data_IF_735653982042
#
_entry.id   IF_735653982042
#
_cell.length_a   1.000
_cell.length_b   1.000
_cell.length_c   1.000
_cell.angle_alpha   90.00
_cell.angle_beta   90.00
_cell.angle_gamma   90.00
#
_symmetry.space_group_name_H-M   'P 1'
#
loop_
_entity.id
_entity.type
_entity.pdbx_description
1 polymer ?
#
# COMPACT_ATOMS: atom_id res chain seq x y z
N UNK A 1 16.63 -3.75 33.17
CA UNK A 1 14.44 -3.05 32.84
C UNK A 1 15.09 -3.37 30.89
N UNK A 2 14.30 -4.55 30.35
CA UNK A 2 14.54 -4.87 29.41
C UNK A 2 12.83 -4.46 28.96
N UNK A 3 12.65 -3.42 28.28
CA UNK A 3 11.32 -2.66 28.06
C UNK A 3 11.04 -3.41 26.55
N UNK A 4 10.51 -4.91 26.68
CA UNK A 4 9.89 -5.81 25.50
C UNK A 4 8.70 -4.27 24.68
N UNK A 5 9.78 -3.85 24.26
CA UNK A 5 8.26 -2.94 23.02
C UNK A 5 8.01 -4.21 21.92
N UNK A 6 6.70 -4.99 22.29
CA UNK A 6 6.01 -5.48 21.28
C UNK A 6 6.10 -5.12 19.57
N UNK A 7 6.84 -5.90 18.33
CA UNK A 7 6.51 -6.22 16.97
C UNK A 7 5.64 -5.17 16.57
N UNK A 8 6.41 -3.30 16.63
CA UNK A 8 5.87 -2.45 15.85
C UNK A 8 6.32 -2.31 14.83
N UNK A 9 4.70 -2.15 13.59
CA UNK A 9 4.87 -1.97 12.72
C UNK A 9 4.28 -0.54 11.94
N UNK A 10 4.51 0.20 10.92
CA UNK A 10 4.29 1.38 10.67
C UNK A 10 3.40 1.62 9.75
N UNK A 11 2.25 1.88 9.60
CA UNK A 11 1.53 1.55 8.73
C UNK A 11 0.65 2.92 8.17
N UNK A 12 0.95 4.01 6.60
CA UNK A 12 0.39 5.10 6.46
C UNK A 12 -0.92 4.63 5.56
N UNK A 13 -1.98 4.71 6.15
CA UNK A 13 -3.02 4.80 4.80
C UNK A 13 -4.10 6.06 4.45
N UNK A 14 -4.10 6.18 3.33
CA UNK A 14 -4.18 7.28 2.48
C UNK A 14 -5.64 6.97 1.54
N UNK A 15 -6.96 8.29 1.53
CA UNK A 15 -8.26 7.85 1.59
C UNK A 15 -8.64 9.16 1.00
N UNK A 16 -9.85 8.67 -0.08
CA UNK A 16 -10.36 9.58 -0.87
C UNK A 16 -11.85 9.70 -0.13
N UNK A 17 -12.21 11.08 0.22
CA UNK A 17 -13.72 11.52 0.03
C UNK A 17 -14.04 12.25 -1.20
N UNK A 18 -15.17 11.82 -1.84
CA UNK A 18 -15.71 12.21 -3.44
C UNK A 18 -16.04 13.91 -4.00
N UNK A 19 -15.38 14.30 -4.57
CA UNK A 19 -16.51 15.32 -5.94
C UNK A 19 -15.89 14.50 -7.01
N UNK A 20 -16.78 14.26 -7.71
CA UNK A 20 -16.91 13.65 -9.65
C UNK A 20 -15.68 14.41 -10.30
N UNK A 21 -14.84 13.57 -10.56
CA UNK A 21 -13.76 13.28 -11.59
C UNK A 21 -12.98 12.40 -11.63
N UNK A 22 -13.03 11.83 -13.01
CA UNK A 22 -11.87 10.56 -13.05
C UNK A 22 -10.57 10.39 -12.30
N UNK A 23 -10.63 9.52 -11.17
CA UNK A 23 -9.56 9.56 -9.86
C UNK A 23 -8.79 8.42 -10.42
N UNK A 24 -7.44 8.74 -10.69
CA UNK A 24 -6.68 7.55 -10.75
C UNK A 24 -5.36 7.77 -9.72
N UNK A 25 -5.12 6.85 -9.61
CA UNK A 25 -3.83 6.52 -8.79
C UNK A 25 -2.25 5.51 -9.49
N UNK A 26 -1.87 6.26 -10.39
CA UNK A 26 -0.74 5.43 -10.76
C UNK A 26 0.63 5.46 -9.96
N UNK A 27 1.07 4.26 -10.48
CA UNK A 27 2.37 3.95 -9.62
C UNK A 27 2.76 3.29 -10.91
N UNK A 28 4.40 3.79 -11.01
CA UNK A 28 5.52 2.88 -11.89
C UNK A 28 6.25 1.91 -11.46
N UNK A 29 5.88 0.62 -11.74
CA UNK A 29 6.99 -0.31 -12.27
C UNK A 29 8.18 -0.14 -12.61
N UNK A 30 9.01 -0.17 -12.34
CA UNK A 30 10.40 0.38 -13.64
C UNK A 30 11.17 -1.31 -13.29
N UNK A 31 10.86 -1.86 -14.22
CA UNK A 31 11.10 -2.96 -14.69
C UNK A 31 12.94 -2.62 -15.59
N UNK A 32 13.74 -3.12 -15.13
CA UNK A 32 14.97 -3.33 -15.91
C UNK A 32 15.07 -3.65 -17.28
N UNK A 33 15.03 -3.06 -18.36
CA UNK A 33 15.82 -3.28 -19.66
C UNK A 33 15.06 -4.82 -19.68
N UNK A 34 14.38 -5.11 -20.68
CA UNK A 34 14.39 -6.15 -21.59
C UNK A 34 14.80 -6.09 -22.88
N UNK A 35 15.67 -6.52 -23.34
CA UNK A 35 16.87 -6.77 -24.57
C UNK A 35 15.77 -7.07 -25.69
N UNK A 36 15.52 -5.84 -26.42
CA UNK A 36 14.82 -6.05 -28.11
C UNK A 36 16.60 -5.72 -29.06
N UNK A 37 16.78 -6.87 -29.55
CA UNK A 37 17.86 -6.36 -30.65
C UNK A 37 17.56 -5.44 -31.98
N UNK A 38 17.20 -4.58 -32.15
CA UNK A 38 16.74 -3.68 -33.30
C UNK A 38 16.80 -2.16 -32.66
N UNK A 39 17.18 -1.39 -32.81
CA UNK A 39 17.54 0.54 -32.74
C UNK A 39 16.11 0.75 -32.05
N UNK A 40 16.88 1.21 -30.93
CA UNK A 40 16.31 2.25 -29.91
C UNK A 40 15.88 2.12 -28.47
N UNK A 41 16.52 2.37 -27.24
CA UNK A 41 16.12 2.02 -26.41
C UNK A 41 14.85 3.00 -25.73
N UNK A 42 14.44 2.28 -26.00
CA UNK A 42 12.62 2.67 -25.20
C UNK A 42 12.09 1.98 -23.72
N UNK A 43 12.93 2.92 -22.81
CA UNK A 43 12.75 2.80 -21.53
C UNK A 43 11.00 2.16 -21.36
N UNK A 44 10.49 1.24 -21.52
CA UNK A 44 9.13 0.78 -21.35
C UNK A 44 8.80 0.93 -19.98
N UNK A 45 8.05 1.81 -19.09
CA UNK A 45 7.54 2.50 -18.01
C UNK A 45 6.59 1.60 -18.28
N UNK A 46 6.30 0.55 -17.27
CA UNK A 46 4.76 0.21 -17.29
C UNK A 46 4.18 0.91 -15.63
N UNK A 47 3.04 1.13 -16.23
CA UNK A 47 2.17 2.49 -15.60
C UNK A 47 1.25 1.27 -14.94
N UNK A 48 0.55 0.81 -13.07
CA UNK A 48 -0.34 0.59 -13.21
C UNK A 48 -1.44 1.98 -12.40
N UNK A 49 -2.54 1.19 -12.47
CA UNK A 49 -3.25 2.05 -12.25
C UNK A 49 -4.98 1.62 -11.14
N UNK A 50 -5.08 2.30 -10.16
CA UNK A 50 -6.54 2.07 -9.51
C UNK A 50 -7.67 2.74 -9.93
N UNK A 51 -8.68 2.69 -9.85
CA UNK A 51 -9.55 3.73 -9.41
C UNK A 51 -10.18 4.25 -8.54
N UNK A 52 -11.09 4.25 -7.63
CA UNK A 52 -11.38 5.09 -6.30
C UNK A 52 -11.33 3.63 -5.14
N UNK A 53 -10.73 4.44 -4.03
CA UNK A 53 -10.50 3.51 -2.99
C UNK A 53 -9.41 3.47 -2.30
N UNK A 54 -8.15 2.63 -1.67
CA UNK A 54 -7.44 3.03 -0.59
C UNK A 54 -6.40 2.85 -1.05
N UNK A 55 -5.25 4.09 -0.63
CA UNK A 55 -3.84 3.46 -0.92
C UNK A 55 -3.16 3.03 0.71
N UNK A 56 -2.57 2.20 0.80
CA UNK A 56 -1.98 1.45 1.78
C UNK A 56 0.17 1.43 1.71
N UNK A 57 0.50 2.68 2.39
CA UNK A 57 1.81 2.34 2.62
C UNK A 57 2.28 1.60 3.86
N UNK A 58 3.62 1.06 3.52
CA UNK A 58 3.65 -0.35 4.38
C UNK A 58 5.25 -0.06 4.47
N UNK A 59 5.42 -0.62 5.77
CA UNK A 59 6.66 -0.56 6.78
C UNK A 59 6.97 -1.52 7.23
N UNK A 60 7.50 -2.73 7.38
CA UNK A 60 8.05 -3.79 8.48
C UNK A 60 9.01 -3.17 9.46
N UNK A 61 9.07 -3.67 10.66
CA UNK A 61 10.07 -3.60 11.08
C UNK A 61 10.81 -4.55 11.71
N UNK A 62 11.68 -5.27 12.66
CA UNK A 62 12.43 -5.99 13.33
C UNK A 62 11.83 -7.21 13.92
N UNK A 63 12.03 -8.00 13.91
CA UNK A 63 10.82 -9.24 14.81
C UNK A 63 9.22 -9.02 14.41
N UNK A 64 9.23 -8.37 13.00
CA UNK A 64 7.38 -8.52 12.49
C UNK A 64 7.78 -9.71 11.91
N UNK A 65 6.74 -10.85 12.32
CA UNK A 65 6.63 -12.55 12.07
C UNK A 65 4.81 -11.95 11.00
N UNK A 66 5.14 -13.62 10.01
CA UNK A 66 3.86 -13.82 8.98
C UNK A 66 2.21 -13.69 9.70
N UNK A 67 2.69 -13.67 11.34
CA UNK A 67 1.43 -14.31 12.31
C UNK A 67 0.34 -12.42 12.14
N UNK A 68 1.28 -11.72 12.15
CA UNK A 68 0.82 -10.70 12.43
C UNK A 68 -0.27 -10.01 10.56
N UNK A 69 -0.01 -10.90 9.58
CA UNK A 69 -0.28 -10.29 8.65
C UNK A 69 -2.04 -10.16 8.54
N UNK A 70 -2.43 -11.49 8.81
CA UNK A 70 -3.94 -11.90 9.13
C UNK A 70 -4.80 -10.55 9.91
N UNK A 71 -4.36 -9.97 11.28
CA UNK A 71 -4.77 -8.84 11.73
C UNK A 71 -4.63 -7.62 10.73
N UNK A 72 -3.75 -7.54 10.56
CA UNK A 72 -2.91 -6.16 9.52
C UNK A 72 -4.41 -5.88 8.97
N UNK A 73 -4.17 -7.28 7.52
CA UNK A 73 -5.48 -7.29 6.43
C UNK A 73 -6.51 -6.98 7.03
N UNK A 74 -7.31 -7.78 7.90
CA UNK A 74 -8.57 -7.42 8.63
C UNK A 74 -9.32 -6.35 8.85
N UNK A 75 -8.34 -5.89 9.65
CA UNK A 75 -8.11 -4.19 10.36
C UNK A 75 -8.11 -3.42 9.19
N UNK A 76 -7.11 -3.50 7.82
CA UNK A 76 -7.39 -2.01 7.44
C UNK A 76 -8.90 -2.21 6.17
N UNK A 77 -8.86 -3.57 5.50
CA UNK A 77 -9.59 -3.13 4.93
C UNK A 77 -11.08 -3.62 5.22
N UNK A 78 -11.30 -4.04 6.82
CA UNK A 78 -12.79 -3.12 7.82
C UNK A 78 -12.93 -1.93 7.67
N UNK A 79 -11.67 -1.24 8.02
CA UNK A 79 -11.99 0.06 9.08
C UNK A 79 -12.36 1.29 7.54
N UNK A 80 -13.44 1.97 8.92
CA UNK A 80 -14.20 2.73 7.96
C UNK A 80 -13.81 4.03 8.02
N UNK A 81 -13.22 4.18 6.19
CA UNK A 81 -12.23 5.09 5.87
C UNK A 81 -12.29 5.61 4.66
N UNK A 82 -13.19 5.13 4.04
CA UNK A 82 -13.74 5.77 2.32
C UNK A 82 -14.97 6.22 2.46
N UNK A 83 -15.02 7.43 2.24
CA UNK A 83 -16.25 8.15 2.26
C UNK A 83 -17.43 7.53 1.07
N UNK A 84 -18.77 7.44 1.69
CA UNK A 84 -19.65 7.14 0.18
C UNK A 84 -20.20 8.30 -0.36
N UNK A 85 -21.07 8.48 -1.54
CA UNK A 85 -21.59 9.83 -2.24
C UNK A 85 -22.64 10.05 -0.80
N UNK A 86 -23.26 9.88 0.06
CA UNK A 86 -23.64 10.38 1.41
C UNK A 86 -22.72 11.09 2.43
N UNK A 87 -21.61 11.13 2.14
CA UNK A 87 -20.78 11.65 3.03
C UNK A 87 -20.44 10.59 4.45
N UNK A 88 -20.88 9.69 4.32
CA UNK A 88 -20.97 8.23 5.52
C UNK A 88 -19.16 7.86 5.65
N UNK A 89 -18.62 7.44 5.83
CA UNK A 89 -17.44 6.45 6.21
C UNK A 89 -18.14 5.11 6.41
N UNK A 90 -17.03 4.21 5.18
CA UNK A 90 -17.12 2.53 5.02
C UNK A 90 -16.11 2.07 5.11
N UNK A 91 -16.47 1.09 4.84
CA UNK A 91 -14.75 0.48 4.70
C UNK A 91 -14.49 -0.02 3.09
N UNK A 92 -13.09 -0.01 2.84
CA UNK A 92 -13.55 -0.18 1.39
C UNK A 92 -13.98 -1.76 0.70
N UNK A 93 -14.05 -2.70 1.75
CA UNK A 93 -14.79 -3.70 1.17
C UNK A 93 -16.17 -3.28 0.59
N UNK A 94 -16.60 -2.66 1.89
CA UNK A 94 -18.06 -1.95 1.49
C UNK A 94 -18.40 -0.91 1.07
N UNK A 95 -17.45 -0.03 0.29
CA UNK A 95 -17.45 0.45 -0.89
C UNK A 95 -17.02 -0.10 -2.29
N UNK A 96 -16.99 -0.97 -2.50
CA UNK A 96 -16.27 -1.82 -3.45
C UNK A 96 -15.04 -1.18 -4.04
N UNK A 97 -14.37 -0.99 -3.47
CA UNK A 97 -12.51 0.22 -3.70
C UNK A 97 -11.94 -1.02 -4.03
N UNK A 98 -11.08 -0.25 -5.03
CA UNK A 98 -9.53 -0.79 -5.56
C UNK A 98 -8.67 -0.51 -3.93
N UNK A 99 -7.50 -1.47 -3.84
CA UNK A 99 -6.55 -1.09 -3.22
C UNK A 99 -5.08 -1.23 -3.55
N UNK A 100 -4.53 -0.23 -3.42
CA UNK A 100 -3.18 0.07 -4.11
C UNK A 100 -2.05 0.34 -2.72
N UNK A 101 -0.93 -1.10 -2.48
CA UNK A 101 -0.18 -0.99 -1.87
C UNK A 101 1.07 -0.69 -2.07
N UNK A 102 1.89 -0.07 -1.39
CA UNK A 102 3.14 0.87 -1.92
C UNK A 102 3.63 0.21 -0.52
N UNK A 103 5.23 -0.51 -0.76
CA UNK A 103 5.79 -1.26 0.21
C UNK A 103 6.93 0.88 0.54
N UNK A 104 6.72 1.00 1.41
CA UNK A 104 7.05 2.78 2.02
C UNK A 104 8.22 2.07 3.29
N UNK A 105 9.34 1.61 3.35
CA UNK A 105 10.31 1.74 4.32
C UNK A 105 10.73 2.68 4.79
N UNK A 106 10.08 4.12 4.40
CA UNK A 106 10.97 5.02 4.66
C UNK A 106 9.96 5.81 5.96
N UNK A 107 8.75 4.83 6.34
CA UNK A 107 8.22 5.11 7.36
C UNK A 107 8.71 4.44 8.82
N UNK A 108 9.51 4.05 8.67
CA UNK A 108 10.21 3.16 9.88
C UNK A 108 11.64 4.49 10.09
N UNK A 109 11.47 5.55 9.64
CA UNK A 109 13.06 6.75 9.62
C UNK A 109 12.49 7.11 11.01
N UNK A 110 13.74 7.22 11.47
CA UNK A 110 14.05 8.25 12.75
C UNK A 110 14.66 9.43 12.80
N UNK A 111 14.42 10.58 13.12
CA UNK A 111 15.52 11.41 12.92
C UNK A 111 16.91 11.29 14.05
N UNK A 112 18.00 11.34 13.14
CA UNK A 112 19.26 11.86 14.06
C UNK A 112 19.81 12.92 13.14
N UNK A 113 19.93 13.68 14.44
CA UNK A 113 21.00 15.22 13.68
C UNK A 113 20.05 15.48 12.77
N UNK A 114 20.70 15.64 11.07
CA UNK A 114 19.99 15.95 9.84
C UNK A 114 20.40 14.94 8.90
N UNK A 115 20.01 13.75 9.92
CA UNK A 115 19.93 12.50 8.73
C UNK A 115 18.71 11.95 9.08
N UNK A 116 17.92 10.69 8.51
CA UNK A 116 17.01 9.75 8.92
C UNK A 116 18.04 8.84 9.06
N UNK A 117 17.30 7.78 10.15
CA UNK A 117 17.63 6.39 10.48
C UNK A 117 16.84 5.35 10.56
N UNK A 118 17.05 4.14 9.78
CA UNK A 118 15.95 2.99 9.69
C UNK A 118 16.73 2.00 10.41
N UNK A 119 17.25 1.61 11.43
CA UNK A 119 17.70 0.68 12.44
C UNK A 119 16.76 -0.40 12.76
N UNK A 120 15.49 0.13 12.91
CA UNK A 120 14.60 -0.91 13.17
C UNK A 120 13.61 -1.23 12.20
N UNK A 121 14.11 -0.89 10.65
CA UNK A 121 13.42 -1.73 9.56
C UNK A 121 14.05 -2.88 9.47
N UNK A 122 12.99 -3.68 9.41
CA UNK A 122 13.19 -5.32 8.76
C UNK A 122 13.89 -5.25 7.57
N UNK A 123 15.01 -6.68 8.03
CA UNK A 123 15.91 -6.74 6.68
C UNK A 123 14.89 -6.88 4.96
N UNK A 124 16.21 -6.98 4.12
CA UNK A 124 15.71 -6.70 2.65
C UNK A 124 14.60 -8.13 2.19
N UNK A 125 15.42 -9.34 2.62
CA UNK A 125 14.93 -10.22 2.38
C UNK A 125 13.73 -10.58 3.21
N UNK A 126 13.49 -10.69 4.59
CA UNK A 126 12.33 -10.78 5.81
C UNK A 126 11.39 -10.34 5.37
N UNK A 127 11.64 -8.63 4.78
CA UNK A 127 10.46 -7.67 4.42
C UNK A 127 9.77 -7.91 2.85
N UNK A 128 11.05 -8.56 2.56
CA UNK A 128 10.13 -9.15 0.64
C UNK A 128 9.17 -9.84 1.10
N UNK A 129 9.30 -11.21 1.93
CA UNK A 129 8.51 -12.34 2.00
C UNK A 129 6.86 -11.76 2.82
N UNK A 130 7.40 -11.24 4.23
CA UNK A 130 6.06 -10.42 4.59
C UNK A 130 5.37 -9.31 3.57
N UNK A 131 5.98 -8.50 2.68
CA UNK A 131 5.36 -7.73 1.60
C UNK A 131 4.17 -9.00 0.80
N UNK A 132 5.28 -9.61 0.42
CA UNK A 132 4.48 -10.73 -0.42
C UNK A 132 3.09 -11.22 -0.16
N UNK A 133 3.58 -11.87 1.31
CA UNK A 133 2.30 -12.82 1.82
C UNK A 133 1.62 -11.43 2.33
N UNK A 134 1.74 -9.80 2.85
CA UNK A 134 0.47 -8.94 2.69
C UNK A 134 -0.29 -8.68 1.76
N UNK A 135 0.34 -8.47 0.07
CA UNK A 135 -0.27 -8.54 -0.98
C UNK A 135 -1.57 -9.64 -1.51
N UNK A 136 -1.11 -10.79 -0.63
CA UNK A 136 -1.78 -11.81 -1.82
C UNK A 136 -3.13 -12.31 -0.18
N UNK A 137 -3.04 -12.18 0.73
CA UNK A 137 -3.56 -11.77 1.75
C UNK A 137 -4.98 -10.62 1.51
N UNK A 138 -4.22 -9.59 1.16
CA UNK A 138 -5.43 -8.02 0.66
C UNK A 138 -6.29 -8.76 -0.70
N UNK A 139 -5.27 -9.63 -1.80
CA UNK A 139 -5.75 -10.00 -2.56
C UNK A 139 -6.72 -11.16 -2.40
N UNK A 140 -6.53 -12.36 -1.21
CA UNK A 140 -7.57 -12.98 -1.20
C UNK A 140 -9.16 -12.26 -0.52
N UNK A 141 -9.07 -11.58 0.44
CA UNK A 141 -10.14 -10.77 1.65
C UNK A 141 -10.97 -10.11 0.51
N UNK A 142 -10.05 -9.51 -0.38
CA UNK A 142 -11.22 -8.28 -1.84
C UNK A 142 -11.60 -9.29 -2.59
N UNK A 143 -10.98 -10.59 -2.89
CA UNK A 143 -11.71 -11.49 -3.99
C UNK A 143 -13.06 -12.14 -3.75
N UNK A 144 -12.96 -12.15 -2.55
CA UNK A 144 -14.26 -12.08 -1.51
C UNK A 144 -15.41 -11.38 -1.83
N UNK A 145 -15.74 -10.23 -2.28
CA UNK A 145 -16.23 -9.28 -1.77
C UNK A 145 -16.74 -8.83 -3.25
N UNK A 146 -16.91 -9.65 -3.74
CA UNK A 146 -17.24 -9.67 -5.63
C UNK A 146 -18.54 -9.00 -5.75
N UNK A 147 -18.74 -8.00 -6.17
CA UNK A 147 -20.28 -7.79 -6.38
C UNK A 147 -19.70 -7.34 -8.25
N UNK A 148 -21.06 -7.85 -8.63
CA UNK A 148 -21.03 -8.02 -10.13
C UNK A 148 -20.44 -6.48 -11.15
N UNK A 149 -21.23 -5.35 -10.40
CA UNK A 149 -20.84 -3.63 -10.99
C UNK A 149 -19.62 -3.34 -11.35
N UNK A 150 -18.56 -3.70 -10.53
CA UNK A 150 -17.52 -3.09 -10.11
C UNK A 150 -16.56 -3.67 -9.81
N UNK A 151 -15.39 -3.52 -10.66
CA UNK A 151 -13.94 -4.15 -11.21
C UNK A 151 -12.96 -3.57 -9.96
N UNK A 152 -13.32 -3.87 -8.48
CA UNK A 152 -12.21 -3.96 -7.51
C UNK A 152 -10.94 -5.09 -7.94
N UNK A 153 -9.89 -3.98 -7.42
CA UNK A 153 -8.57 -4.83 -7.50
C UNK A 153 -7.80 -4.06 -6.50
N UNK A 154 -6.60 -5.23 -6.31
CA UNK A 154 -5.61 -5.12 -5.71
C UNK A 154 -4.22 -5.08 -6.56
N UNK A 155 -4.07 -3.43 -6.30
CA UNK A 155 -2.60 -3.45 -7.18
C UNK A 155 -1.64 -3.26 -6.18
N UNK A 156 -0.33 -3.30 -6.96
CA UNK A 156 0.78 -3.00 -5.75
C UNK A 156 1.74 -2.82 -6.40
N UNK A 157 2.92 -2.03 -5.67
CA UNK A 157 4.21 -1.68 -5.83
C UNK A 157 5.38 -2.64 -6.09
N UNK A 158 6.00 -2.87 -7.02
CA UNK A 158 7.29 -3.75 -6.77
C UNK A 158 8.36 -3.68 -6.05
N UNK A 159 8.50 -4.16 -4.91
CA UNK A 159 9.44 -4.00 -3.76
C UNK A 159 10.53 -4.11 -3.88
N UNK A 160 11.24 -3.05 -3.27
CA UNK A 160 12.45 -2.42 -3.55
C UNK A 160 13.09 -1.91 -4.26
N UNK A 161 11.92 -1.29 -6.02
CA UNK A 161 11.91 -0.38 -7.07
C UNK A 161 11.71 0.60 -6.11
N UNK A 162 12.11 1.92 -7.19
CA UNK A 162 11.73 3.17 -6.90
C UNK A 162 9.86 3.55 -6.91
N UNK A 163 9.16 3.92 -6.24
CA UNK A 163 7.88 4.25 -6.48
C UNK A 163 7.35 5.17 -6.67
N UNK A 164 7.37 5.35 -7.85
CA UNK A 164 6.89 7.07 -8.86
C UNK A 164 5.49 6.80 -8.70
N UNK A 165 4.54 7.80 -7.83
CA UNK A 165 3.30 7.78 -7.84
C UNK A 165 2.56 9.03 -7.93
N UNK A 166 1.75 9.23 -8.70
CA UNK A 166 0.55 9.86 -8.77
C UNK A 166 -0.50 10.13 -7.94
N UNK A 167 -1.08 10.86 -7.47
CA UNK A 167 -2.19 10.57 -6.17
C UNK A 167 -3.49 11.70 -6.59
N UNK A 168 -4.32 11.24 -7.17
CA UNK A 168 -5.30 12.83 -7.45
C UNK A 168 -6.50 12.15 -6.21
N UNK A 169 -6.45 12.90 -4.85
CA UNK A 169 -7.02 12.97 -4.14
C UNK A 169 -8.22 13.77 -3.95
N UNK A 170 -9.47 13.97 -3.62
CA UNK A 170 -9.94 15.41 -3.02
C UNK A 170 -10.14 15.40 -1.54
N UNK A 171 -9.22 15.07 -0.84
CA UNK A 171 -8.88 15.85 0.23
C UNK A 171 -8.24 14.22 1.06
N UNK A 172 -7.26 14.25 1.21
CA UNK A 172 -6.08 13.02 1.55
C UNK A 172 -6.60 12.60 3.15
N UNK A 173 -7.83 11.62 3.50
CA UNK A 173 -8.07 11.27 4.80
C UNK A 173 -6.91 10.55 5.23
N UNK A 174 -5.92 11.00 5.58
CA UNK A 174 -4.14 9.95 5.74
C UNK A 174 -4.71 9.56 7.31
N UNK A 175 -4.37 8.35 7.27
CA UNK A 175 -4.05 7.94 8.79
C UNK A 175 -3.26 6.71 9.15
N UNK A 176 -2.26 6.85 10.30
CA UNK A 176 -1.26 6.29 10.57
C UNK A 176 -1.60 5.25 12.28
N UNK A 177 -1.37 4.16 11.45
CA UNK A 177 -1.68 2.54 12.33
C UNK A 177 -0.32 2.12 12.61
N UNK A 178 -0.37 1.22 13.87
CA UNK A 178 1.13 0.55 14.16
C UNK A 178 0.09 -0.82 14.44
N UNK A 179 0.72 -1.85 14.40
CA UNK A 179 0.61 -3.28 14.66
C UNK A 179 1.80 -4.41 15.54
#
# INVERSE_FOLDING_TARGET
MHDCRSNLQKLGVRLNGLRYRKNSYLINLNHNSSFCPTNGLSNVIRIIQINRGMVIYICFFKGATEDIIPKMVNTLLNMKLCETESGKYTSVLQLPGSVLIVPQATLGGKPKGKRMQYHGNIGKDEGLKLYNSFVSHCQSELSTCKNSDTVTEVKHGTYGNRQVLKLDTNGPYTHLMEF
#
